data_IF_723368683821
#
_entry.id   IF_723368683821
#
_cell.length_a   1.000
_cell.length_b   1.000
_cell.length_c   1.000
_cell.angle_alpha   90.00
_cell.angle_beta   90.00
_cell.angle_gamma   90.00
#
_symmetry.space_group_name_H-M   'P 1'
#
loop_
_entity.id
_entity.type
_entity.pdbx_description
1 polymer ?
#
# COMPACT_ATOMS: atom_id res chain seq x y z
N UNK A 1 11.32 -32.73 8.01
CA UNK A 1 12.37 -31.95 7.87
C UNK A 1 12.24 -31.27 6.43
N UNK A 2 12.39 -29.85 6.29
CA UNK A 2 12.00 -28.62 5.30
C UNK A 2 14.09 -29.14 4.66
N UNK A 3 14.29 -29.72 3.78
CA UNK A 3 14.92 -29.63 2.72
C UNK A 3 15.68 -28.11 2.91
N UNK A 4 16.65 -27.70 3.39
CA UNK A 4 17.47 -26.32 2.87
C UNK A 4 17.94 -26.77 1.07
N UNK A 5 16.85 -26.66 0.79
CA UNK A 5 17.39 -26.36 -1.18
C UNK A 5 18.36 -25.45 -1.41
N UNK A 6 19.61 -25.32 -1.85
CA UNK A 6 20.80 -24.89 -2.08
C UNK A 6 20.02 -23.42 -3.14
N UNK A 7 19.70 -22.59 -3.02
CA UNK A 7 18.90 -21.56 -3.35
C UNK A 7 19.92 -20.34 -3.85
N UNK A 8 21.13 -21.01 -4.28
CA UNK A 8 22.07 -20.38 -5.26
C UNK A 8 21.84 -20.08 -6.33
N UNK A 9 21.18 -20.81 -7.23
CA UNK A 9 20.77 -20.51 -8.46
C UNK A 9 19.68 -19.55 -9.01
N UNK A 10 19.18 -19.51 -7.38
CA UNK A 10 17.92 -18.11 -8.02
C UNK A 10 18.36 -16.60 -8.06
N UNK A 11 17.32 -16.06 -9.24
CA UNK A 11 17.29 -15.08 -9.93
C UNK A 11 16.62 -14.01 -8.86
N UNK A 12 17.80 -13.18 -8.39
CA UNK A 12 17.27 -12.17 -7.20
C UNK A 12 17.16 -10.34 -7.58
N UNK A 13 16.20 -10.06 -7.49
CA UNK A 13 15.80 -8.33 -8.24
C UNK A 13 15.58 -7.67 -6.92
N UNK A 14 16.12 -6.38 -7.16
CA UNK A 14 16.22 -5.30 -5.67
C UNK A 14 15.82 -4.44 -6.51
N UNK A 15 14.48 -3.49 -5.59
CA UNK A 15 13.94 -2.34 -6.08
C UNK A 15 13.90 -1.57 -4.97
N UNK A 16 14.07 -0.41 -5.46
CA UNK A 16 13.76 0.83 -4.05
C UNK A 16 12.71 1.88 -5.19
N UNK A 17 11.52 2.25 -4.26
CA UNK A 17 10.58 3.11 -4.82
C UNK A 17 10.16 4.18 -3.69
N UNK A 18 10.25 5.32 -4.36
CA UNK A 18 10.71 6.82 -3.25
C UNK A 18 8.88 6.76 -3.18
N UNK A 19 8.44 7.28 -1.93
CA UNK A 19 7.69 7.92 -1.22
C UNK A 19 7.69 9.17 -0.86
N UNK A 20 6.52 10.07 -0.83
CA UNK A 20 6.77 11.49 -0.13
C UNK A 20 7.28 11.24 1.36
N UNK A 21 7.11 10.35 1.94
CA UNK A 21 7.31 10.22 3.12
C UNK A 21 7.27 9.22 3.70
N UNK A 22 8.14 8.85 4.77
CA UNK A 22 8.07 7.45 5.53
C UNK A 22 6.97 6.35 5.90
N UNK A 23 6.18 7.36 6.64
CA UNK A 23 4.74 6.97 6.85
C UNK A 23 4.33 6.44 5.72
N UNK A 24 4.15 6.92 4.28
CA UNK A 24 3.40 6.24 3.28
C UNK A 24 4.19 4.89 2.65
N UNK A 25 5.34 4.69 2.97
CA UNK A 25 6.14 3.51 2.71
C UNK A 25 5.66 2.87 3.16
N UNK A 26 5.81 2.97 5.08
CA UNK A 26 5.44 2.07 5.90
C UNK A 26 3.77 1.20 5.57
N UNK A 27 2.85 2.02 5.64
CA UNK A 27 1.77 1.49 5.34
C UNK A 27 1.20 1.24 4.06
N UNK A 28 2.19 1.33 3.00
CA UNK A 28 2.06 0.42 1.50
C UNK A 28 2.57 -0.89 2.02
N UNK A 29 4.10 -1.23 2.59
CA UNK A 29 4.43 -2.06 3.12
C UNK A 29 3.49 -2.77 3.64
N UNK A 30 2.77 -2.51 5.08
CA UNK A 30 2.08 -3.15 5.94
C UNK A 30 0.97 -3.79 4.91
N UNK A 31 0.33 -3.10 4.25
CA UNK A 31 -1.09 -3.69 3.37
C UNK A 31 -0.49 -5.07 2.26
N UNK A 32 0.52 -4.29 1.80
CA UNK A 32 1.26 -5.34 0.57
C UNK A 32 1.46 -6.78 1.55
N UNK A 33 2.41 -6.69 2.59
CA UNK A 33 2.71 -8.10 3.41
C UNK A 33 1.50 -8.96 4.29
N UNK A 34 0.11 -8.57 4.06
CA UNK A 34 -0.47 -9.29 4.16
C UNK A 34 -0.75 -10.56 3.15
N UNK A 35 -0.91 -10.21 1.89
CA UNK A 35 -0.95 -11.17 0.89
C UNK A 35 0.69 -11.98 1.01
N UNK A 36 0.91 -13.43 1.56
CA UNK A 36 1.38 -14.39 1.03
C UNK A 36 1.95 -14.77 -0.11
N UNK A 37 3.03 -15.22 -0.57
CA UNK A 37 3.14 -15.80 -1.46
C UNK A 37 2.83 -16.79 -1.57
N UNK A 38 1.94 -17.39 -2.86
CA UNK A 38 1.51 -18.85 -2.90
C UNK A 38 2.60 -20.18 -2.95
N UNK A 39 3.85 -19.87 -3.29
CA UNK A 39 4.38 -20.64 -3.71
C UNK A 39 6.05 -20.41 -2.80
N UNK A 40 6.10 -20.45 -1.28
CA UNK A 40 7.18 -19.90 -1.06
C UNK A 40 8.41 -21.11 -1.02
N UNK A 41 8.78 -22.21 -2.39
CA UNK A 41 9.76 -22.95 -2.06
C UNK A 41 9.78 -22.87 -3.59
N UNK A 42 9.36 -21.78 -4.29
CA UNK A 42 10.12 -21.37 -5.58
C UNK A 42 10.03 -19.68 -5.82
N UNK A 43 9.82 -19.12 -5.09
CA UNK A 43 9.24 -17.59 -4.94
C UNK A 43 9.62 -16.95 -3.36
N UNK A 44 10.11 -16.14 -2.65
CA UNK A 44 10.75 -15.55 -1.85
C UNK A 44 10.34 -14.22 -2.19
N UNK A 45 9.81 -13.25 -1.26
CA UNK A 45 9.48 -11.83 -1.57
C UNK A 45 9.78 -10.94 -0.02
N UNK A 46 10.73 -9.82 0.33
CA UNK A 46 11.26 -9.21 1.56
C UNK A 46 11.01 -7.83 0.97
N UNK A 47 10.36 -7.52 1.97
CA UNK A 47 9.98 -5.56 1.88
C UNK A 47 10.45 -5.21 3.02
N UNK A 48 11.06 -4.13 2.79
CA UNK A 48 11.62 -2.88 4.06
C UNK A 48 11.69 -1.58 3.68
N UNK A 49 11.58 -0.88 4.50
CA UNK A 49 11.64 0.31 4.51
C UNK A 49 12.77 1.30 4.81
N UNK A 50 13.84 1.84 4.20
CA UNK A 50 14.67 2.71 4.47
C UNK A 50 14.11 4.16 4.50
N UNK A 51 14.38 4.65 5.23
CA UNK A 51 13.67 6.78 5.15
C UNK A 51 12.42 6.19 4.53
N UNK A 52 12.26 7.09 3.91
CA UNK A 52 10.85 7.46 2.57
C UNK A 52 11.10 6.17 1.41
N UNK A 53 12.05 5.27 1.30
CA UNK A 53 11.66 4.74 0.40
C UNK A 53 10.97 2.76 0.49
N UNK A 54 10.23 2.45 -0.48
CA UNK A 54 10.18 0.84 -0.07
C UNK A 54 11.17 0.47 -1.02
N UNK A 55 11.77 -0.82 -0.23
CA UNK A 55 12.77 -1.84 -0.68
C UNK A 55 11.84 -2.70 -0.36
N UNK A 56 11.98 -3.69 -1.91
CA UNK A 56 11.45 -4.47 -2.23
C UNK A 56 12.67 -5.66 -2.92
N UNK A 57 12.96 -6.92 -1.92
CA UNK A 57 13.45 -7.84 -2.68
C UNK A 57 12.80 -8.95 -3.24
N UNK A 58 12.82 -9.57 -4.78
CA UNK A 58 12.30 -11.02 -5.29
C UNK A 58 13.43 -11.53 -5.46
N UNK A 59 12.81 -12.95 -4.98
CA UNK A 59 14.15 -14.26 -5.23
C UNK A 59 13.46 -15.33 -6.04
N UNK A 60 13.67 -15.25 -7.36
CA UNK A 60 13.07 -16.92 -7.46
C UNK A 60 13.94 -17.61 -8.33
N UNK A 61 13.46 -19.00 -8.90
CA UNK A 61 13.85 -19.78 -8.99
C UNK A 61 14.15 -19.64 -10.54
N UNK A 62 13.50 -18.96 -11.34
CA UNK A 62 13.17 -18.85 -12.60
C UNK A 62 12.71 -17.02 -13.03
N UNK A 63 13.80 -16.52 -14.37
CA UNK A 63 13.09 -15.53 -14.56
C UNK A 63 12.04 -14.83 -14.54
N UNK A 64 11.03 -16.01 -15.16
CA UNK A 64 9.86 -15.97 -15.70
C UNK A 64 8.65 -15.60 -14.15
N UNK A 65 9.76 -16.75 -13.42
CA UNK A 65 8.35 -16.74 -12.09
C UNK A 65 9.34 -15.19 -11.46
N UNK A 66 9.79 -14.76 -11.41
CA UNK A 66 10.55 -13.16 -11.12
C UNK A 66 9.64 -11.97 -12.25
N UNK A 67 9.69 -12.54 -12.80
CA UNK A 67 8.63 -11.36 -13.95
C UNK A 67 7.41 -11.12 -13.68
N UNK A 68 6.85 -12.06 -13.63
CA UNK A 68 5.49 -12.47 -13.22
C UNK A 68 4.85 -11.78 -11.37
N UNK A 69 5.91 -12.09 -10.57
CA UNK A 69 5.99 -11.53 -8.83
C UNK A 69 6.07 -10.31 -9.12
N UNK A 70 6.52 -9.85 -10.06
CA UNK A 70 7.32 -8.09 -10.31
C UNK A 70 5.80 -7.60 -10.95
N UNK A 71 5.27 -8.07 -11.70
CA UNK A 71 3.86 -7.58 -12.39
C UNK A 71 2.99 -7.34 -11.04
N UNK A 72 2.78 -8.93 -10.58
CA UNK A 72 1.54 -8.57 -9.32
C UNK A 72 2.26 -7.61 -8.24
N UNK A 73 3.53 -7.45 -8.02
CA UNK A 73 4.00 -6.80 -7.15
C UNK A 73 3.72 -5.33 -7.29
N UNK A 74 3.77 -5.02 -8.74
CA UNK A 74 3.59 -3.36 -9.05
C UNK A 74 1.89 -3.46 -9.26
N UNK A 75 1.06 -3.90 -9.49
CA UNK A 75 -0.51 -3.41 -9.76
C UNK A 75 -0.64 -3.39 -8.29
N UNK A 76 0.11 -4.53 -7.23
CA UNK A 76 -0.54 -4.36 -5.95
C UNK A 76 -0.08 -3.08 -5.28
N UNK A 77 1.11 -2.27 -5.67
CA UNK A 77 1.36 -1.12 -4.82
C UNK A 77 0.62 0.00 -5.83
N UNK A 78 0.24 0.17 -6.77
CA UNK A 78 -0.70 0.65 -7.63
C UNK A 78 -1.53 0.93 -7.55
N UNK A 79 -2.90 -0.14 -6.83
CA UNK A 79 -4.03 -0.09 -6.40
C UNK A 79 -3.93 0.54 -5.23
N UNK A 80 -2.98 0.31 -4.02
CA UNK A 80 -2.57 0.65 -2.78
C UNK A 80 -2.86 2.20 -2.62
N UNK A 81 -1.39 2.66 -4.06
CA UNK A 81 -1.12 4.01 -3.93
C UNK A 81 -2.49 5.12 -4.46
N UNK A 82 -3.29 4.57 -5.49
CA UNK A 82 -4.47 4.98 -6.09
C UNK A 82 -5.48 5.07 -5.16
N UNK A 83 -5.57 4.28 -3.90
CA UNK A 83 -6.35 4.22 -2.71
C UNK A 83 -6.29 5.20 -2.17
N UNK A 84 -4.90 5.60 -1.42
CA UNK A 84 -4.42 6.65 -0.56
C UNK A 84 -4.65 7.72 -1.39
N UNK A 85 -4.75 7.78 -2.78
CA UNK A 85 -4.71 9.49 -3.41
C UNK A 85 -6.30 9.35 -3.20
N UNK A 86 -7.15 8.37 -3.71
CA UNK A 86 -8.57 8.97 -3.67
C UNK A 86 -9.25 8.86 -2.66
N UNK A 87 -8.26 8.30 -1.30
CA UNK A 87 -9.37 8.25 -0.01
C UNK A 87 -8.70 8.62 0.95
N UNK A 88 -7.23 8.50 0.86
CA UNK A 88 -6.23 9.40 2.43
C UNK A 88 -6.58 10.74 3.03
N UNK A 89 -6.37 10.89 4.26
CA UNK A 89 -6.21 12.30 4.56
C UNK A 89 -4.94 12.89 3.59
N UNK A 90 -5.20 14.34 3.64
CA UNK A 90 -4.95 15.00 2.87
C UNK A 90 -2.84 15.27 3.21
N UNK A 91 -2.54 14.75 4.53
CA UNK A 91 -1.37 14.67 4.63
C UNK A 91 -0.36 13.53 4.16
N UNK A 92 -1.19 12.57 3.68
CA UNK A 92 -0.85 11.53 3.08
C UNK A 92 -0.44 11.74 1.79
N UNK A 93 -1.22 12.35 1.17
CA UNK A 93 -1.20 12.86 -0.85
C UNK A 93 0.27 13.31 -1.03
N UNK A 94 0.91 13.95 -0.06
CA UNK A 94 2.01 15.08 -0.43
C UNK A 94 1.49 16.36 -0.97
N UNK A 95 -0.09 16.18 -0.85
CA UNK A 95 -0.57 17.67 -1.26
C UNK A 95 0.35 18.92 -0.74
N UNK A 96 1.18 19.35 -1.17
CA UNK A 96 1.36 21.11 -0.48
C UNK A 96 -0.08 21.56 -0.20
N UNK A 97 -0.40 21.85 0.94
CA UNK A 97 -1.93 22.46 1.21
C UNK A 97 -1.42 23.67 0.99
N UNK A 98 -1.55 24.67 -0.48
CA UNK A 98 -1.51 25.89 -0.87
C UNK A 98 -2.63 26.05 0.36
N UNK A 99 -2.43 26.87 1.46
CA UNK A 99 -3.48 27.83 2.97
C UNK A 99 -4.74 27.87 1.83
N UNK A 100 -5.46 27.88 1.93
CA UNK A 100 -6.59 27.86 1.50
C UNK A 100 -7.37 29.10 2.72
N UNK A 101 -7.84 30.40 2.80
CA UNK A 101 -7.50 31.31 3.60
C UNK A 101 -9.37 30.56 4.20
N UNK A 102 -9.38 30.77 5.54
CA UNK A 102 -10.53 30.42 6.39
C UNK A 102 -11.13 31.64 5.89
N UNK A 103 -12.66 30.92 5.54
CA UNK A 103 -13.48 31.40 5.21
C UNK A 103 -14.94 30.36 4.23
N UNK A 104 -15.89 30.20 5.19
CA UNK A 104 -16.74 29.33 4.87
C UNK A 104 -17.28 28.23 4.31
N UNK A 105 -17.75 27.02 5.71
CA UNK A 105 -18.52 26.91 5.20
C UNK A 105 -19.03 25.32 6.37
N UNK A 106 -19.00 25.91 7.61
CA UNK A 106 -19.59 24.74 8.82
C UNK A 106 -21.12 25.21 8.47
N UNK A 107 -21.96 23.59 7.77
CA UNK A 107 -23.45 23.56 7.69
C UNK A 107 -23.30 22.51 8.85
N UNK A 108 -23.90 22.92 9.69
CA UNK A 108 -24.53 22.05 10.73
C UNK A 108 -26.15 22.34 10.73
N UNK A 109 -26.80 21.56 10.95
CA UNK A 109 -28.37 21.38 11.36
C UNK A 109 -29.44 20.79 10.18
N UNK A 110 -29.61 19.79 10.87
CA UNK A 110 -30.68 18.69 10.06
C UNK A 110 -31.10 17.40 11.21
N UNK A 111 -30.84 17.57 12.50
CA UNK A 111 -31.25 16.64 13.29
C UNK A 111 -32.50 15.69 12.65
N UNK A 112 -32.67 14.84 12.47
CA UNK A 112 -33.55 13.70 12.58
C UNK A 112 -34.38 13.42 13.43
N UNK A 113 -35.13 13.90 13.60
CA UNK A 113 -36.21 13.25 14.35
C UNK A 113 -37.81 14.15 14.59
N UNK A 114 -38.10 14.37 13.48
CA UNK A 114 -39.86 15.13 13.06
C UNK A 114 -40.78 13.82 13.78
N UNK A 115 -41.29 13.57 15.09
CA UNK A 115 -41.65 12.76 15.54
C UNK A 115 -43.17 12.58 14.93
N UNK A 116 -43.73 11.52 14.36
CA UNK A 116 -44.97 11.04 14.22
C UNK A 116 -45.67 11.18 14.89
N UNK A 117 -46.79 12.01 14.82
CA UNK A 117 -48.59 11.86 15.48
C UNK A 117 -48.79 11.62 17.11
N UNK A 118 -49.46 12.32 17.53
CA UNK A 118 -50.55 12.50 17.76
C UNK A 118 -51.79 13.96 17.12
N UNK A 119 -52.86 13.09 16.52
CA UNK A 119 -54.00 13.71 16.66
C UNK A 119 -55.33 13.19 17.72
N UNK A 120 -55.59 14.25 17.66
CA UNK A 120 -57.15 13.92 18.61
C UNK A 120 -57.16 14.69 20.21
#
# INVERSE_FOLDING_TARGET
MAAFTDRSDWHTLSLSIPFPNADNATLVKRVIEVDRVLRPSELSRELSVEGSDLKATLRAATVAQARVALDHLFSDIQLVVQTMHKFGPPEVVGQKVEKAAPDATSLEVGMMGSWEGVKQ
#
